data_IF_065513879538
#
_entry.id   IF_065513879538
#
_cell.length_a   1.000
_cell.length_b   1.000
_cell.length_c   1.000
_cell.angle_alpha   90.00
_cell.angle_beta   90.00
_cell.angle_gamma   90.00
#
_symmetry.space_group_name_H-M   'P 1'
#
loop_
_entity.id
_entity.type
_entity.pdbx_description
1 polymer ?
#
# COMPACT_ATOMS: atom_id res chain seq x y z
N UNK A 1 -19.56 7.44 0.72
CA UNK A 1 -18.42 7.52 0.20
C UNK A 1 -17.43 7.63 1.65
N UNK A 2 -16.53 6.68 1.82
CA UNK A 2 -15.89 6.77 3.35
C UNK A 2 -14.96 7.92 3.24
N UNK A 3 -14.35 8.73 4.27
CA UNK A 3 -13.56 9.90 4.39
C UNK A 3 -12.57 8.98 4.19
N UNK A 4 -11.72 9.70 3.15
CA UNK A 4 -10.15 9.31 3.44
C UNK A 4 -9.26 8.87 4.52
N UNK A 5 -9.40 9.74 5.74
CA UNK A 5 -8.96 9.39 6.26
C UNK A 5 -9.22 8.03 7.72
N UNK A 6 -10.39 7.70 6.82
CA UNK A 6 -10.89 6.43 7.28
C UNK A 6 -10.54 5.32 6.78
N UNK A 7 -10.74 5.61 6.05
CA UNK A 7 -9.86 4.19 4.83
C UNK A 7 -8.05 4.25 5.13
N UNK A 8 -7.50 5.42 5.24
CA UNK A 8 -6.40 5.33 5.66
C UNK A 8 -5.95 4.74 6.85
N UNK A 9 -6.82 4.74 7.57
CA UNK A 9 -7.01 4.19 9.46
C UNK A 9 -7.36 2.59 8.78
N UNK A 10 -8.24 2.40 8.65
CA UNK A 10 -8.49 0.56 7.80
C UNK A 10 -7.28 -0.13 7.15
N UNK A 11 -6.84 1.06 6.15
CA UNK A 11 -5.50 0.38 5.54
C UNK A 11 -4.13 0.93 6.15
N UNK A 12 -4.42 0.51 7.11
CA UNK A 12 -3.25 0.75 8.12
C UNK A 12 -3.54 -0.30 9.42
N UNK A 13 -4.94 -0.42 9.76
CA UNK A 13 -4.69 -1.49 11.02
C UNK A 13 -4.94 -2.44 10.23
N UNK A 14 -5.29 -3.22 9.14
CA UNK A 14 -4.69 -4.10 8.06
C UNK A 14 -3.48 -4.52 8.17
N UNK A 15 -2.89 -3.98 7.58
CA UNK A 15 -1.50 -3.98 7.45
C UNK A 15 -0.62 -3.83 8.95
N UNK A 16 -1.39 -3.41 9.92
CA UNK A 16 -0.22 -3.97 10.99
C UNK A 16 -1.01 -5.73 11.64
N UNK A 17 -2.14 -5.97 11.05
CA UNK A 17 -2.77 -7.18 11.33
C UNK A 17 -2.02 -8.35 10.34
N UNK A 18 -1.50 -8.23 9.31
CA UNK A 18 -0.85 -8.70 8.63
C UNK A 18 0.65 -9.01 8.46
N UNK A 19 1.24 -8.25 9.14
CA UNK A 19 2.82 -7.60 9.03
C UNK A 19 3.07 -8.12 10.36
N UNK A 20 2.01 -8.40 11.71
CA UNK A 20 2.43 -8.36 12.90
C UNK A 20 2.70 -6.77 13.69
N UNK A 21 3.84 -6.35 13.44
CA UNK A 21 4.21 -4.81 13.59
C UNK A 21 5.13 -4.43 13.21
N UNK A 22 5.04 -4.14 11.89
CA UNK A 22 5.93 -2.87 10.74
C UNK A 22 6.84 -1.80 11.73
N UNK A 23 7.64 -1.36 11.58
CA UNK A 23 8.42 -0.22 12.42
C UNK A 23 7.64 1.22 12.21
N UNK A 24 7.04 1.35 11.56
CA UNK A 24 6.46 2.37 11.19
C UNK A 24 5.43 2.19 10.03
N UNK A 25 4.40 2.45 9.62
CA UNK A 25 3.43 2.13 8.50
C UNK A 25 2.97 3.82 7.99
N UNK A 26 3.62 4.29 6.80
CA UNK A 26 3.90 5.68 6.05
C UNK A 26 2.89 5.44 5.12
N UNK A 27 2.00 6.23 4.85
CA UNK A 27 1.40 6.80 3.81
C UNK A 27 1.94 7.38 2.91
N UNK A 28 1.72 6.54 1.67
CA UNK A 28 2.68 6.94 0.45
C UNK A 28 1.89 8.14 -1.03
N UNK A 29 1.00 7.33 -1.05
CA UNK A 29 -0.05 8.05 -1.49
C UNK A 29 -1.83 7.58 -1.57
N UNK A 30 -2.77 8.16 -1.91
CA UNK A 30 -3.92 7.60 -2.34
C UNK A 30 -4.87 8.41 -3.13
N UNK A 31 -5.38 7.61 -3.93
CA UNK A 31 -6.65 8.17 -4.92
C UNK A 31 -7.72 7.36 -4.45
N UNK A 32 -9.08 8.25 -5.09
CA UNK A 32 -10.54 7.98 -5.18
C UNK A 32 -10.37 7.40 -6.46
N UNK A 33 -10.98 5.80 -6.34
CA UNK A 33 -11.51 4.73 -7.81
C UNK A 33 -12.74 4.42 -7.41
N UNK A 34 -13.76 5.26 -8.19
CA UNK A 34 -14.92 5.18 -8.14
C UNK A 34 -15.61 5.53 -6.41
N UNK A 35 -16.43 4.57 -6.29
CA UNK A 35 -17.09 4.53 -4.71
C UNK A 35 -15.76 4.29 -3.76
N UNK A 36 -14.41 3.86 -4.05
CA UNK A 36 -13.82 3.15 -3.51
C UNK A 36 -12.33 4.21 -3.11
N UNK A 37 -11.31 3.57 -2.49
CA UNK A 37 -10.13 4.49 -2.20
C UNK A 37 -9.26 3.81 -2.14
N UNK A 38 -8.01 4.09 -3.21
CA UNK A 38 -6.83 3.03 -3.34
C UNK A 38 -5.98 4.05 -2.39
N UNK A 39 -5.48 3.16 -1.24
CA UNK A 39 -4.59 3.67 -0.40
C UNK A 39 -3.66 3.09 -0.54
N UNK A 40 -2.16 3.96 -0.38
CA UNK A 40 -0.85 3.06 -1.16
C UNK A 40 0.24 3.29 0.29
N UNK A 41 0.82 2.57 0.84
CA UNK A 41 1.25 2.31 2.13
C UNK A 41 2.66 1.68 1.48
N UNK A 42 3.50 2.95 2.62
CA UNK A 42 5.30 2.38 2.68
C UNK A 42 5.36 1.35 4.22
N UNK A 43 5.64 0.02 4.34
CA UNK A 43 5.99 -0.54 5.08
C UNK A 43 7.25 -1.15 5.22
N UNK A 44 8.13 -0.16 5.86
CA UNK A 44 9.41 -0.56 6.14
C UNK A 44 9.48 -2.06 7.62
N UNK A 45 9.78 -3.53 6.56
CA UNK A 45 9.98 -4.22 7.54
C UNK A 45 11.86 -4.38 8.09
N UNK A 46 11.51 -4.56 9.38
CA UNK A 46 12.17 -4.46 10.38
C UNK A 46 12.70 -6.16 9.94
N UNK A 47 13.55 -6.91 9.37
CA UNK A 47 13.56 -8.48 9.11
C UNK A 47 15.71 -8.28 10.44
N UNK A 48 14.75 -8.88 11.19
CA UNK A 48 15.65 -9.19 12.42
C UNK A 48 16.55 -10.16 12.18
N UNK A 49 18.27 -10.09 12.15
CA UNK A 49 18.66 -11.04 11.16
C UNK A 49 18.66 -12.13 12.32
N UNK A 50 18.55 -13.24 11.82
CA UNK A 50 18.37 -14.65 12.37
C UNK A 50 19.32 -15.46 12.92
N UNK A 51 20.52 -15.03 14.26
CA UNK A 51 21.75 -15.67 14.46
C UNK A 51 22.52 -15.30 13.64
N UNK A 52 23.23 -14.22 14.94
CA UNK A 52 25.08 -15.04 15.28
C UNK A 52 25.95 -14.25 13.72
N UNK A 53 25.87 -13.16 13.46
CA UNK A 53 27.46 -13.06 13.20
C UNK A 53 27.51 -11.43 13.36
N UNK A 54 28.40 -11.23 13.67
CA UNK A 54 28.71 -9.73 14.03
C UNK A 54 28.87 -9.10 12.67
N UNK A 55 28.27 -7.63 12.58
CA UNK A 55 28.48 -6.74 12.17
C UNK A 55 28.26 -6.01 10.45
N UNK A 56 27.33 -6.13 10.06
CA UNK A 56 27.14 -5.18 8.18
C UNK A 56 26.12 -3.98 8.95
N UNK A 57 26.92 -3.01 8.78
CA UNK A 57 26.38 -1.65 8.70
C UNK A 57 25.33 -1.08 7.49
N UNK A 58 24.26 -1.81 8.30
CA UNK A 58 23.38 -1.44 7.51
C UNK A 58 21.85 -2.34 7.53
N UNK A 59 21.19 -2.03 8.65
CA UNK A 59 19.92 -2.63 8.96
C UNK A 59 19.19 -2.67 7.44
N UNK A 60 19.09 -4.15 6.56
CA UNK A 60 18.40 -4.16 5.59
C UNK A 60 16.83 -4.01 5.53
N UNK A 61 16.55 -2.93 5.67
CA UNK A 61 14.59 -2.41 5.60
C UNK A 61 14.52 -2.94 4.40
N UNK A 62 13.81 -4.09 4.38
CA UNK A 62 13.54 -4.40 3.18
C UNK A 62 11.78 -3.40 3.32
N UNK A 63 12.07 -2.36 1.89
CA UNK A 63 10.93 -1.41 2.14
C UNK A 63 9.65 -2.05 0.91
N UNK A 64 8.10 -2.44 1.40
CA UNK A 64 7.36 -2.97 0.82
C UNK A 64 6.16 -1.55 0.30
N UNK A 65 5.87 -1.43 -0.51
CA UNK A 65 4.18 -0.80 -0.77
C UNK A 65 3.67 -1.70 -1.28
N UNK A 66 2.50 -1.32 -0.42
CA UNK A 66 1.13 -1.78 -0.37
C UNK A 66 -0.16 -0.86 -0.43
N UNK A 67 -0.92 -1.30 -1.75
CA UNK A 67 -1.57 -0.29 -2.29
C UNK A 67 -3.27 -1.43 -1.47
N UNK A 68 -4.02 -0.74 -0.71
CA UNK A 68 -4.98 -1.15 -0.14
C UNK A 68 -6.39 -0.49 -0.99
N UNK A 69 -7.21 -1.76 -1.33
CA UNK A 69 -8.50 -0.90 -1.75
C UNK A 69 -9.48 -1.11 -0.95
N UNK A 70 -10.21 0.45 -0.30
CA UNK A 70 -11.42 0.48 0.56
C UNK A 70 -12.34 0.48 0.25
N UNK A 71 -13.78 -0.06 0.48
CA UNK A 71 -14.84 0.27 -0.46
C UNK A 71 -15.20 1.35 0.37
N UNK A 72 -16.52 1.50 0.14
CA UNK A 72 -17.58 3.22 0.63
C UNK A 72 -18.00 2.73 2.00
N UNK A 73 -17.62 1.64 2.32
CA UNK A 73 -18.60 0.97 3.84
C UNK A 73 -17.25 0.93 4.74
N UNK A 74 -15.60 1.31 4.03
CA UNK A 74 -14.46 1.02 5.08
C UNK A 74 -14.50 -1.03 4.87
N UNK A 75 -14.58 -1.41 3.96
CA UNK A 75 -13.97 -2.95 4.10
C UNK A 75 -13.01 -2.49 2.86
N UNK A 76 -11.83 -3.86 3.61
CA UNK A 76 -10.88 -3.79 2.58
C UNK A 76 -11.23 -4.82 1.41
N UNK A 77 -11.38 -4.65 0.18
CA UNK A 77 -11.97 -5.60 -0.73
C UNK A 77 -10.77 -5.96 -1.69
N UNK A 78 -9.62 -5.22 -1.61
CA UNK A 78 -8.44 -5.68 -2.58
C UNK A 78 -7.60 -5.18 -1.66
N UNK A 79 -6.28 -6.02 -2.02
CA UNK A 79 -4.60 -5.71 -1.94
C UNK A 79 -4.22 -5.62 -3.00
N UNK A 80 -3.05 -4.78 -3.62
CA UNK A 80 -2.71 -4.54 -4.96
C UNK A 80 -1.04 -4.64 -4.48
N UNK A 81 0.13 -5.49 -4.99
CA UNK A 81 1.20 -5.27 -4.83
C UNK A 81 2.19 -4.90 -5.64
N UNK A 82 2.06 -3.28 -5.40
CA UNK A 82 3.37 -2.16 -6.51
C UNK A 82 2.31 -1.18 -6.05
N UNK A 83 2.64 0.07 -7.30
CA UNK A 83 2.31 1.07 -7.51
C UNK A 83 1.06 1.17 -7.79
N UNK A 84 0.10 2.28 -7.57
CA UNK A 84 -1.59 2.48 -8.09
C UNK A 84 -1.56 2.35 -9.26
N UNK A 85 -2.49 1.56 -9.78
CA UNK A 85 -2.72 1.80 -11.47
C UNK A 85 -2.82 3.48 -11.83
N UNK A 86 -1.60 4.28 -12.67
CA UNK A 86 -1.32 5.19 -13.66
C UNK A 86 -3.06 4.89 -14.51
N UNK A 87 -3.28 5.90 -13.84
CA UNK A 87 -4.60 6.55 -15.40
C UNK A 87 -3.28 6.92 -16.25
N UNK A 88 -3.55 5.66 -17.25
CA UNK A 88 -2.86 5.57 -18.42
C UNK A 88 -4.18 6.47 -19.48
N UNK A 89 -4.18 7.48 -19.92
CA UNK A 89 -5.04 7.49 -20.98
C UNK A 89 -5.02 6.43 -21.87
N UNK A 90 -5.85 6.06 -22.08
CA UNK A 90 -6.37 4.77 -23.09
C UNK A 90 -6.32 6.29 -25.00
N UNK A 91 -5.12 6.14 -25.34
CA UNK A 91 -5.17 7.10 -26.29
C UNK A 91 -5.70 5.96 -27.32
N UNK A 92 -7.06 5.29 -27.20
CA UNK A 92 -7.70 4.95 -28.70
C UNK A 92 -7.47 6.26 -29.69
N UNK A 93 -6.41 5.18 -30.08
CA UNK A 93 -5.91 6.15 -32.07
C UNK A 93 -7.02 5.57 -32.63
N UNK A 94 -7.84 5.88 -32.98
CA UNK A 94 -8.63 5.47 -34.46
C UNK A 94 -8.18 5.06 -35.36
N UNK A 95 -7.79 3.94 -35.29
CA UNK A 95 -7.09 3.23 -36.77
C UNK A 95 -8.02 3.90 -37.68
N UNK A 96 -7.85 4.57 -38.39
CA UNK A 96 -7.92 5.72 -39.61
C UNK A 96 -8.67 4.28 -40.91
N UNK A 97 -9.80 4.29 -41.31
CA UNK A 97 -10.19 3.06 -42.29
C UNK A 97 -10.00 3.56 -43.55
#
# INVERSE_FOLDING_TARGET
>A
MIELRDAIAKGKEFLLEVYGQPEEIILDSAKSDDNCWLVKFRVPLNIKPINSLQNVLGINKRIFYKTVKVDENGEIIEIIDGDLPQDQPTDIQPQAV
#
